data_IF_079932377433
#
_entry.id   IF_079932377433
#
_cell.length_a   1.000
_cell.length_b   1.000
_cell.length_c   1.000
_cell.angle_alpha   90.00
_cell.angle_beta   90.00
_cell.angle_gamma   90.00
#
_symmetry.space_group_name_H-M   'P 1'
#
loop_
_entity.id
_entity.type
_entity.pdbx_description
1 polymer ?
#
# COMPACT_ATOMS: atom_id res chain seq x y z
N UNK A 1 5.43 43.26 20.87
CA UNK A 1 6.20 42.10 21.76
C UNK A 1 5.03 40.79 22.37
N UNK A 2 3.68 40.88 22.09
CA UNK A 2 2.09 40.13 22.31
C UNK A 2 2.49 38.89 21.14
N UNK A 3 2.16 39.16 19.82
CA UNK A 3 2.48 38.01 19.29
C UNK A 3 3.63 36.37 19.06
N UNK A 4 4.44 36.75 19.67
CA UNK A 4 5.58 35.60 19.55
C UNK A 4 5.46 34.96 20.83
N UNK A 5 4.70 35.16 21.91
CA UNK A 5 4.83 34.28 23.21
C UNK A 5 3.18 33.34 22.59
N UNK A 6 1.92 33.86 21.69
CA UNK A 6 1.21 32.83 21.25
C UNK A 6 1.77 31.68 20.20
N UNK A 7 2.88 31.76 19.44
CA UNK A 7 3.25 30.71 18.59
C UNK A 7 3.73 29.83 19.20
N UNK A 8 4.50 30.34 20.11
CA UNK A 8 5.55 29.58 21.08
C UNK A 8 4.65 28.09 21.93
N UNK A 9 3.86 28.39 22.02
CA UNK A 9 2.62 27.87 22.95
C UNK A 9 2.03 27.00 22.00
N UNK A 10 1.85 27.06 20.86
CA UNK A 10 1.08 26.22 19.77
C UNK A 10 2.13 24.95 19.47
N UNK A 11 3.09 25.83 18.81
CA UNK A 11 4.21 24.28 18.70
C UNK A 11 4.73 23.79 19.52
N UNK A 12 4.64 24.04 20.71
CA UNK A 12 4.41 22.96 21.87
C UNK A 12 3.75 22.03 22.16
N UNK A 13 2.36 22.35 21.96
CA UNK A 13 1.31 21.64 21.85
C UNK A 13 1.30 20.77 20.78
N UNK A 14 1.25 20.79 19.22
CA UNK A 14 1.61 20.24 18.34
C UNK A 14 2.66 18.92 18.71
N UNK A 15 4.55 19.34 18.83
CA UNK A 15 4.93 18.17 19.38
C UNK A 15 5.15 17.74 20.42
N UNK A 16 4.05 18.05 21.37
CA UNK A 16 3.50 16.92 22.34
C UNK A 16 2.14 15.92 22.04
N UNK A 17 1.58 16.49 20.62
CA UNK A 17 0.48 15.40 19.98
C UNK A 17 1.16 14.38 18.85
N UNK A 18 2.71 14.41 18.44
CA UNK A 18 3.28 13.85 17.74
C UNK A 18 3.90 12.62 18.47
N UNK A 19 4.36 12.55 19.94
CA UNK A 19 4.52 12.21 21.03
C UNK A 19 3.73 10.85 21.19
N UNK A 20 2.60 11.03 20.70
CA UNK A 20 1.47 9.95 21.37
C UNK A 20 1.80 8.93 20.41
N UNK A 21 2.79 7.76 20.82
CA UNK A 21 2.43 6.45 20.79
C UNK A 21 1.73 5.44 20.82
N UNK A 22 0.63 6.04 20.20
CA UNK A 22 -0.62 4.75 20.26
C UNK A 22 -0.12 3.43 19.95
N UNK A 23 -0.23 2.88 20.98
CA UNK A 23 -0.30 0.94 20.89
C UNK A 23 -1.28 0.83 19.95
N UNK A 24 -1.30 0.58 18.90
CA UNK A 24 -2.80 0.18 18.35
C UNK A 24 -2.74 -1.60 18.16
N UNK A 25 -3.23 -2.51 19.30
CA UNK A 25 -3.58 -3.44 19.07
C UNK A 25 -4.96 -3.67 18.44
N UNK A 26 -4.65 -4.57 17.45
CA UNK A 26 -5.71 -5.17 16.75
C UNK A 26 -6.57 -6.64 17.30
N UNK A 27 -7.63 -5.87 17.68
CA UNK A 27 -8.30 -6.93 18.29
C UNK A 27 -9.12 -8.35 16.91
N UNK A 28 -9.75 -8.89 18.00
CA UNK A 28 -10.13 -10.64 17.08
C UNK A 28 -11.04 -10.05 15.95
N UNK A 29 -10.50 -10.40 14.71
CA UNK A 29 -11.14 -10.22 13.02
C UNK A 29 -12.40 -10.79 13.18
N UNK A 30 -13.47 -9.83 13.03
CA UNK A 30 -14.87 -10.27 12.83
C UNK A 30 -14.88 -11.31 11.86
N UNK A 31 -14.28 -11.35 10.96
CA UNK A 31 -14.46 -12.09 9.74
C UNK A 31 -12.78 -13.19 9.41
N UNK A 32 -13.33 -14.63 9.99
CA UNK A 32 -11.43 -15.13 9.88
C UNK A 32 -12.08 -15.54 8.59
N UNK A 33 -10.77 -14.71 7.24
CA UNK A 33 -10.43 -15.55 6.17
C UNK A 33 -10.11 -17.02 6.16
N UNK A 34 -10.73 -18.04 5.23
CA UNK A 34 -10.63 -19.64 5.52
C UNK A 34 -8.69 -19.68 4.58
N UNK A 35 -8.25 -20.70 4.35
CA UNK A 35 -7.10 -20.75 4.55
C UNK A 35 -7.19 -20.72 2.28
N UNK A 36 -8.35 -21.27 1.89
CA UNK A 36 -9.08 -22.09 0.43
C UNK A 36 -9.20 -20.48 0.31
N UNK A 37 -9.66 -19.46 0.76
CA UNK A 37 -10.28 -17.97 0.56
C UNK A 37 -8.61 -17.12 -0.07
N UNK A 38 -7.98 -17.41 1.09
CA UNK A 38 -6.40 -16.90 1.33
C UNK A 38 -5.74 -17.16 -0.57
N UNK A 39 -6.01 -18.93 -0.44
CA UNK A 39 -4.96 -19.27 -1.66
C UNK A 39 -5.87 -18.93 -3.28
N UNK A 40 -7.26 -19.14 -3.21
CA UNK A 40 -7.42 -18.06 -4.23
C UNK A 40 -7.57 -16.71 -4.74
N UNK A 41 -7.64 -15.82 -3.34
CA UNK A 41 -7.10 -14.72 -3.76
C UNK A 41 -5.65 -14.70 -4.27
N UNK A 42 -4.97 -14.95 -3.39
CA UNK A 42 -3.03 -15.34 -4.23
C UNK A 42 -3.27 -15.73 -5.85
N UNK A 43 -3.92 -16.70 -6.06
CA UNK A 43 -3.85 -17.34 -7.40
C UNK A 43 -4.35 -15.73 -8.17
N UNK A 44 -5.72 -15.10 -7.90
CA UNK A 44 -6.13 -13.99 -8.78
C UNK A 44 -4.92 -13.17 -9.07
N UNK A 45 -4.52 -12.61 -7.93
CA UNK A 45 -3.42 -11.65 -7.25
C UNK A 45 -2.41 -11.97 -8.94
N UNK A 46 -1.76 -13.35 -8.53
CA UNK A 46 -0.45 -13.34 -8.90
C UNK A 46 -1.31 -13.49 -10.75
N UNK A 47 -2.48 -14.41 -11.01
CA UNK A 47 -2.51 -14.17 -12.68
C UNK A 47 -2.77 -12.94 -13.00
N UNK A 48 -3.36 -11.84 -12.44
CA UNK A 48 -3.37 -10.96 -12.83
C UNK A 48 -1.57 -10.00 -13.06
N UNK A 49 -1.23 -9.74 -12.55
CA UNK A 49 -0.15 -9.48 -12.36
C UNK A 49 0.89 -9.98 -13.45
N UNK A 50 0.72 -11.24 -14.43
CA UNK A 50 1.27 -11.78 -14.64
C UNK A 50 1.25 -12.39 -16.28
N UNK A 51 -0.12 -11.87 -16.35
CA UNK A 51 -1.35 -11.85 -17.82
C UNK A 51 -1.03 -10.83 -18.14
N UNK A 52 -0.07 -9.22 -17.98
CA UNK A 52 0.00 -8.11 -19.21
C UNK A 52 1.24 -8.42 -19.75
N UNK A 53 2.48 -9.02 -18.51
CA UNK A 53 3.64 -9.26 -18.74
C UNK A 53 4.12 -10.39 -19.89
N UNK A 54 3.30 -11.60 -19.40
CA UNK A 54 3.01 -12.55 -20.47
C UNK A 54 2.49 -12.62 -21.72
N UNK A 55 1.56 -11.25 -22.07
CA UNK A 55 0.98 -11.27 -23.49
C UNK A 55 2.10 -10.61 -24.02
N UNK A 56 2.67 -9.42 -23.39
CA UNK A 56 3.55 -8.71 -24.20
C UNK A 56 4.81 -9.18 -24.33
N UNK A 57 5.63 -10.55 -23.70
CA UNK A 57 6.85 -11.39 -23.84
C UNK A 57 6.28 -12.34 -24.94
N UNK A 58 4.66 -13.18 -25.33
CA UNK A 58 4.55 -14.05 -26.21
C UNK A 58 4.61 -12.82 -27.50
N UNK A 59 4.33 -11.91 -27.50
CA UNK A 59 4.19 -10.75 -28.99
C UNK A 59 5.26 -10.44 -29.27
N UNK A 60 6.11 -10.37 -28.43
CA UNK A 60 7.72 -9.56 -28.38
C UNK A 60 8.18 -9.81 -29.92
N UNK A 61 8.20 -10.96 -30.59
CA UNK A 61 7.86 -11.34 -32.08
C UNK A 61 6.88 -10.63 -33.12
N UNK A 62 5.82 -10.32 -32.61
CA UNK A 62 5.20 -9.45 -34.07
C UNK A 62 5.56 -8.22 -33.79
N UNK A 63 6.41 -7.40 -32.48
CA UNK A 63 7.04 -6.00 -32.20
C UNK A 63 8.31 -5.98 -33.05
N UNK A 64 9.33 -6.73 -33.31
CA UNK A 64 10.37 -6.89 -33.45
C UNK A 64 9.89 -6.49 -34.97
N UNK A 65 9.06 -5.80 -35.41
CA UNK A 65 8.75 -5.38 -37.22
C UNK A 65 9.92 -6.28 -37.84
N UNK A 66 9.50 -7.11 -38.89
CA UNK A 66 10.60 -8.16 -39.79
C UNK A 66 11.41 -6.94 -40.63
N UNK A 67 12.76 -7.13 -40.06
CA UNK A 67 13.89 -6.36 -40.88
C UNK A 67 13.73 -6.58 -42.13
N UNK A 68 12.92 -6.52 -43.13
CA UNK A 68 12.93 -6.35 -44.44
C UNK A 68 13.44 -5.67 -45.04
#
# INVERSE_FOLDING_TARGET
MFSLVNGVRCGQQVIRSTGQVRTVSCGMPRNKVSFLERVCHGIVISCGLIATPAYIATNIKHYRGKEE
#
